data_IF_506100360133
#
_entry.id   IF_506100360133
#
_cell.length_a   1.000
_cell.length_b   1.000
_cell.length_c   1.000
_cell.angle_alpha   90.00
_cell.angle_beta   90.00
_cell.angle_gamma   90.00
#
_symmetry.space_group_name_H-M   'P 1'
#
loop_
_entity.id
_entity.type
_entity.pdbx_description
1 polymer ?
#
# COMPACT_ATOMS: atom_id res chain seq x y z
N UNK A 1 -8.07 -17.62 6.87
CA UNK A 1 -7.51 -16.31 8.16
C UNK A 1 -7.42 -14.87 6.87
N UNK A 2 -8.10 -14.03 7.20
CA UNK A 2 -8.35 -12.65 6.55
C UNK A 2 -7.07 -12.16 5.97
N UNK A 3 -6.38 -12.31 5.18
CA UNK A 3 -5.12 -11.44 4.23
C UNK A 3 -5.32 -9.92 5.03
N UNK A 4 -4.04 -9.21 5.39
CA UNK A 4 -3.85 -8.55 5.72
C UNK A 4 -2.87 -7.24 5.03
N UNK A 5 -2.92 -5.86 4.52
CA UNK A 5 -1.89 -5.10 3.82
C UNK A 5 -1.54 -4.22 4.89
N UNK A 6 -0.19 -3.59 4.72
CA UNK A 6 0.07 -2.35 5.74
C UNK A 6 0.48 -1.28 4.86
N UNK A 7 -0.17 -0.03 5.01
CA UNK A 7 0.40 1.23 4.71
C UNK A 7 1.30 2.17 5.29
N UNK A 8 2.47 1.97 5.76
CA UNK A 8 3.64 2.78 6.57
C UNK A 8 3.12 4.38 6.37
N UNK A 9 2.88 4.97 7.48
CA UNK A 9 2.78 6.36 7.85
C UNK A 9 4.31 7.31 7.88
N UNK A 10 4.27 8.00 6.82
CA UNK A 10 5.15 9.27 7.31
C UNK A 10 4.10 10.22 7.91
N UNK A 11 5.28 11.29 8.47
CA UNK A 11 4.20 13.02 9.50
C UNK A 11 3.20 13.82 8.35
N UNK A 12 3.39 13.44 7.27
CA UNK A 12 2.28 14.09 5.80
C UNK A 12 1.14 12.95 6.07
N UNK A 13 1.44 11.74 6.00
CA UNK A 13 0.80 10.97 6.22
C UNK A 13 -0.36 11.07 7.23
N UNK A 14 0.12 11.14 8.08
CA UNK A 14 -0.18 11.12 9.62
C UNK A 14 -1.64 12.76 9.83
N UNK A 15 -0.80 14.03 9.00
CA UNK A 15 -1.84 15.27 9.21
C UNK A 15 -2.84 14.60 8.52
N UNK A 16 -3.01 13.99 7.12
CA UNK A 16 -4.09 14.11 6.43
C UNK A 16 -5.17 13.53 6.63
N UNK A 17 -5.04 12.12 7.81
CA UNK A 17 -6.13 11.52 8.43
C UNK A 17 -6.27 11.92 10.09
N UNK A 18 -5.65 12.76 10.58
CA UNK A 18 -5.67 13.96 11.65
C UNK A 18 -7.44 14.20 11.76
N UNK A 19 -7.72 13.62 13.09
CA UNK A 19 -9.30 13.98 13.23
C UNK A 19 -10.27 13.36 12.45
N UNK A 20 -9.76 12.34 11.66
CA UNK A 20 -10.92 11.19 11.29
C UNK A 20 -10.48 9.72 11.82
N UNK A 21 -11.95 9.12 11.92
CA UNK A 21 -11.92 7.69 12.77
C UNK A 21 -10.77 6.77 12.47
N UNK A 22 -10.08 6.72 10.89
CA UNK A 22 -8.67 5.98 10.94
C UNK A 22 -7.49 6.47 11.85
N UNK A 23 -7.24 7.74 12.12
CA UNK A 23 -6.50 7.71 13.23
C UNK A 23 -6.19 6.87 14.36
N UNK A 24 -7.57 6.29 14.83
CA UNK A 24 -7.66 5.53 16.11
C UNK A 24 -7.00 4.00 15.70
N UNK A 25 -6.85 3.35 14.56
CA UNK A 25 -6.46 2.35 13.73
C UNK A 25 -5.00 2.62 13.78
N UNK A 26 -4.17 3.72 13.78
CA UNK A 26 -2.43 3.89 13.20
C UNK A 26 -1.81 3.12 14.75
N UNK A 27 -1.13 2.46 14.19
CA UNK A 27 -0.27 0.92 15.42
C UNK A 27 1.16 1.70 15.23
N UNK A 28 1.68 1.52 15.76
CA UNK A 28 3.03 1.45 16.31
C UNK A 28 3.90 0.53 16.00
N UNK A 29 4.87 0.30 15.02
CA UNK A 29 5.82 -0.19 14.48
C UNK A 29 7.71 -0.22 14.75
N UNK A 30 8.25 -1.38 15.20
CA UNK A 30 9.75 -0.88 15.79
C UNK A 30 9.87 -0.40 17.03
N UNK A 31 8.47 -0.13 18.00
CA UNK A 31 8.57 0.68 19.26
C UNK A 31 8.39 2.72 19.14
N UNK A 32 7.58 2.31 17.63
CA UNK A 32 7.12 3.76 17.45
C UNK A 32 8.32 4.40 16.66
N UNK A 33 9.06 4.44 15.79
CA UNK A 33 9.73 4.61 15.00
C UNK A 33 9.00 4.69 13.83
N UNK A 34 7.78 4.02 13.69
CA UNK A 34 7.14 3.83 12.38
C UNK A 34 5.88 3.76 12.54
N UNK A 35 5.15 4.36 12.06
CA UNK A 35 3.30 4.16 11.96
C UNK A 35 3.17 3.18 10.89
N UNK A 36 2.18 2.87 11.55
CA UNK A 36 1.43 1.87 10.02
C UNK A 36 -0.29 1.63 10.04
N UNK A 37 -1.05 1.96 9.16
CA UNK A 37 -2.36 1.57 8.93
C UNK A 37 -2.40 -0.32 8.64
N UNK A 38 -3.29 -1.17 9.48
CA UNK A 38 -3.11 -2.38 8.91
C UNK A 38 -4.40 -2.50 8.03
N UNK A 39 -5.01 -2.94 7.22
CA UNK A 39 -6.10 -3.29 6.28
C UNK A 39 -6.78 -4.91 5.97
N UNK A 40 -7.86 -5.14 6.75
CA UNK A 40 -7.99 -6.36 6.58
C UNK A 40 -8.77 -6.49 5.22
N UNK A 41 -7.70 -7.28 4.56
CA UNK A 41 -7.80 -7.91 3.15
C UNK A 41 -8.98 -8.88 2.92
N UNK A 42 -10.49 -9.09 2.01
CA UNK A 42 -11.14 -10.18 1.81
C UNK A 42 -9.99 -11.14 0.84
N UNK A 43 -10.31 -12.61 1.23
CA UNK A 43 -9.77 -13.60 0.38
C UNK A 43 -9.82 -13.34 -1.00
N UNK A 44 -11.26 -12.96 -1.72
CA UNK A 44 -11.55 -12.76 -3.13
C UNK A 44 -10.86 -11.53 -3.83
N UNK A 45 -10.62 -10.66 -2.99
CA UNK A 45 -9.30 -9.28 -3.44
C UNK A 45 -8.07 -9.41 -3.01
N UNK A 46 -7.69 -9.75 -2.36
CA UNK A 46 -6.53 -10.68 -2.15
C UNK A 46 -6.25 -11.31 -3.18
N UNK A 47 -6.72 -12.76 -3.63
CA UNK A 47 -6.48 -13.15 -5.12
C UNK A 47 -6.47 -12.52 -6.25
N UNK A 48 -7.54 -11.50 -6.27
CA UNK A 48 -7.65 -10.38 -6.69
C UNK A 48 -5.99 -9.39 -7.35
N UNK A 49 -5.45 -9.15 -5.96
CA UNK A 49 -4.23 -8.29 -6.32
C UNK A 49 -2.98 -8.67 -6.67
N UNK A 50 -3.28 -10.41 -5.78
CA UNK A 50 -2.01 -11.30 -6.75
C UNK A 50 -1.87 -11.34 -8.14
N UNK A 51 -2.95 -11.72 -8.62
CA UNK A 51 -3.28 -12.02 -10.43
C UNK A 51 -2.91 -10.40 -10.82
N UNK A 52 -3.24 -9.33 -10.66
CA UNK A 52 -2.99 -7.69 -11.03
C UNK A 52 -1.67 -7.97 -10.92
N UNK A 53 -0.86 -8.31 -9.95
CA UNK A 53 0.55 -7.78 -9.70
C UNK A 53 1.40 -9.45 -9.44
N UNK A 54 2.25 -9.50 -10.27
CA UNK A 54 2.85 -10.80 -10.22
C UNK A 54 3.92 -10.84 -8.89
N UNK A 55 4.46 -9.22 -8.72
CA UNK A 55 5.84 -9.65 -7.45
C UNK A 55 5.24 -9.48 -6.31
N UNK A 56 3.74 -9.06 -6.05
CA UNK A 56 2.80 -9.47 -4.95
C UNK A 56 2.86 -11.08 -4.41
N UNK A 57 2.88 -11.05 -2.91
CA UNK A 57 3.17 -12.40 -2.21
C UNK A 57 2.22 -12.37 -0.90
N UNK A 58 2.38 -13.20 -0.57
CA UNK A 58 1.97 -13.59 1.11
C UNK A 58 3.34 -13.79 1.65
N UNK A 59 3.35 -12.98 2.79
CA UNK A 59 4.37 -13.21 4.17
C UNK A 59 3.77 -14.51 5.31
N UNK A 60 5.03 -15.16 5.60
CA UNK A 60 3.98 -16.03 6.70
C UNK A 60 3.22 -15.50 7.91
N UNK A 61 2.89 -14.15 7.85
CA UNK A 61 1.95 -13.78 8.58
C UNK A 61 0.33 -13.22 7.77
N UNK A 62 0.68 -13.45 6.92
CA UNK A 62 -0.55 -13.06 6.21
C UNK A 62 -0.58 -11.46 5.66
N UNK A 63 0.50 -11.17 5.41
CA UNK A 63 0.61 -9.89 4.69
C UNK A 63 1.07 -9.91 3.14
N UNK A 64 -0.12 -9.32 2.45
CA UNK A 64 -0.16 -8.93 0.84
C UNK A 64 1.23 -8.28 0.77
N UNK A 65 2.72 -8.67 0.61
CA UNK A 65 3.67 -7.65 0.20
C UNK A 65 4.36 -7.68 -1.32
N UNK A 66 5.18 -7.09 -1.17
CA UNK A 66 5.90 -6.39 -2.83
C UNK A 66 4.74 -5.80 -3.66
N UNK A 67 3.87 -5.42 -3.22
CA UNK A 67 2.90 -4.70 -4.13
C UNK A 67 3.53 -3.24 -4.55
N UNK A 68 3.15 -2.96 -5.84
CA UNK A 68 4.39 -1.72 -6.01
C UNK A 68 3.82 -0.51 -5.81
N UNK A 69 4.59 0.32 -5.38
CA UNK A 69 4.92 1.78 -4.33
C UNK A 69 3.65 2.75 -4.86
N UNK A 70 2.80 3.02 -6.17
CA UNK A 70 2.25 3.14 -6.82
C UNK A 70 0.95 2.80 -6.34
N UNK A 71 0.60 1.11 -5.91
CA UNK A 71 -0.58 0.60 -5.26
C UNK A 71 -0.69 1.37 -3.91
N UNK A 72 0.40 1.09 -3.20
CA UNK A 72 0.61 1.16 -1.66
C UNK A 72 0.14 2.73 -1.57
N UNK A 73 0.52 4.06 -2.59
CA UNK A 73 -0.21 5.06 -2.84
C UNK A 73 -1.35 5.34 -2.70
N UNK A 74 -1.63 4.79 -3.94
CA UNK A 74 -3.47 4.99 -3.72
C UNK A 74 -4.27 4.44 -3.25
N UNK A 75 -3.41 3.30 -2.80
CA UNK A 75 -4.22 2.80 -1.54
C UNK A 75 -4.52 3.76 -0.58
N UNK A 76 -3.48 4.58 0.24
CA UNK A 76 -3.42 5.62 0.97
C UNK A 76 -4.57 6.30 0.29
N UNK A 77 -4.45 7.03 -0.77
CA UNK A 77 -5.36 8.33 -1.18
C UNK A 77 -6.87 7.79 -0.96
N UNK A 78 -7.39 6.19 -0.82
CA UNK A 78 -8.53 5.99 -1.25
C UNK A 78 -8.92 6.13 0.57
N UNK A 79 -7.89 5.47 1.14
CA UNK A 79 -8.42 5.21 2.85
C UNK A 79 -8.61 7.28 3.42
N UNK A 80 -7.73 7.83 2.47
CA UNK A 80 -8.36 9.41 2.88
C UNK A 80 -9.89 10.10 2.23
N UNK A 81 -9.77 9.91 1.30
CA UNK A 81 -11.47 9.98 0.56
C UNK A 81 -12.15 9.54 1.19
N UNK A 82 -12.03 8.37 1.36
CA UNK A 82 -13.36 7.49 2.41
C UNK A 82 -13.33 7.87 3.82
N UNK A 83 -12.43 8.20 4.33
CA UNK A 83 -12.19 7.74 5.83
C UNK A 83 -12.31 6.81 6.33
N UNK A 84 -12.02 5.73 5.31
CA UNK A 84 -12.17 4.67 6.14
C UNK A 84 -11.01 3.48 5.82
N UNK A 85 -11.00 2.49 7.00
CA UNK A 85 -9.96 0.92 6.20
C UNK A 85 -10.86 -0.38 6.15
N UNK A 86 -11.78 -0.08 5.77
CA UNK A 86 -12.82 -1.19 5.81
C UNK A 86 -12.82 -1.81 3.86
N UNK A 87 -13.65 -2.66 3.82
CA UNK A 87 -13.20 -3.45 2.53
C UNK A 87 -13.85 -2.77 1.22
N UNK A 88 -14.55 -1.68 1.64
CA UNK A 88 -14.97 -0.23 0.75
C UNK A 88 -13.76 0.35 -0.22
N UNK A 89 -12.79 0.36 0.53
CA UNK A 89 -11.11 0.94 0.16
C UNK A 89 -10.86 0.28 -1.05
N UNK A 90 -10.65 -1.01 -0.91
CA UNK A 90 -10.71 -2.27 -2.01
C UNK A 90 -11.53 -1.91 -3.27
N UNK A 91 -12.72 -1.91 -2.71
CA UNK A 91 -13.56 -1.45 -4.54
C UNK A 91 -13.48 -0.56 -4.97
N UNK A 92 -13.22 0.62 -4.00
CA UNK A 92 -12.53 1.62 -5.04
C UNK A 92 -11.70 2.03 -5.61
N UNK A 93 -10.58 1.07 -4.87
CA UNK A 93 -9.07 0.73 -5.43
C UNK A 93 -9.08 0.14 -6.84
N UNK A 94 -9.82 -0.56 -6.69
CA UNK A 94 -9.79 -2.04 -8.07
C UNK A 94 -10.84 -1.94 -8.76
N UNK A 95 -11.27 -0.56 -8.69
CA UNK A 95 -12.41 -0.18 -10.31
C UNK A 95 -11.39 0.01 -11.47
N UNK A 96 -12.26 -0.27 -12.42
CA UNK A 96 -11.47 -0.97 -13.48
C UNK A 96 -10.66 0.83 -14.46
N UNK A 97 -11.09 2.03 -14.23
CA UNK A 97 -10.34 3.26 -14.65
C UNK A 97 -8.82 3.83 -13.88
N UNK A 98 -9.39 3.15 -12.10
CA UNK A 98 -8.25 3.52 -11.36
C UNK A 98 -7.06 2.30 -11.60
N UNK A 99 -7.58 0.65 -11.38
CA UNK A 99 -6.57 -0.04 -11.35
C UNK A 99 -5.85 -0.24 -13.09
N UNK A 100 -5.89 0.37 -13.90
CA UNK A 100 -5.43 0.40 -15.18
C UNK A 100 -4.53 1.45 -15.14
N UNK A 101 -4.74 3.22 -14.36
CA UNK A 101 -3.87 3.54 -14.07
C UNK A 101 -2.64 3.54 -13.19
N UNK A 102 -3.03 2.86 -12.14
CA UNK A 102 -1.88 1.78 -11.59
C UNK A 102 -1.40 1.31 -11.96
N UNK A 103 -1.88 0.36 -12.70
CA UNK A 103 -1.14 -0.39 -13.87
C UNK A 103 0.33 -0.01 -14.47
N UNK A 104 -0.42 0.80 -15.08
CA UNK A 104 0.40 1.22 -16.23
C UNK A 104 1.70 2.29 -15.54
N UNK A 105 1.19 3.37 -14.31
CA UNK A 105 2.04 3.58 -13.34
C UNK A 105 3.37 2.73 -12.64
N UNK A 106 2.80 1.18 -12.28
CA UNK A 106 3.45 0.71 -12.13
C UNK A 106 4.75 -0.31 -12.37
N UNK A 107 4.09 -0.51 -13.98
CA UNK A 107 5.16 -0.77 -15.05
C UNK A 107 6.01 0.07 -15.33
N UNK A 108 6.07 1.68 -15.00
CA UNK A 108 7.26 2.68 -15.41
C UNK A 108 8.36 2.73 -13.98
N UNK A 109 7.48 2.13 -12.72
CA UNK A 109 8.05 2.12 -11.53
C UNK A 109 9.68 0.80 -11.64
N UNK A 110 9.33 -0.50 -12.41
CA UNK A 110 10.49 -1.58 -12.83
C UNK A 110 11.26 -1.21 -13.75
N UNK A 111 11.00 0.00 -14.65
CA UNK A 111 11.99 -0.01 -15.51
C UNK A 111 13.41 1.30 -14.65
N UNK A 112 13.14 1.64 -13.59
CA UNK A 112 13.92 2.75 -13.02
C UNK A 112 15.27 1.64 -11.95
N UNK A 113 16.20 1.62 -12.76
CA UNK A 113 16.99 0.94 -11.87
C UNK A 113 18.24 2.51 -11.76
N UNK A 114 18.66 2.88 -10.65
CA UNK A 114 18.85 4.05 -10.87
C UNK A 114 20.62 3.41 -10.72
N UNK A 115 21.47 3.99 -12.14
CA UNK A 115 23.23 3.29 -12.31
C UNK A 115 23.84 3.52 -10.86
N UNK A 116 24.66 2.20 -10.78
CA UNK A 116 25.04 2.17 -9.37
C UNK A 116 26.49 3.68 -9.44
N UNK A 117 26.35 3.91 -8.25
CA UNK A 117 27.47 5.01 -7.91
C UNK A 117 28.57 4.26 -7.95
N UNK A 118 29.96 4.26 -8.67
CA UNK A 118 30.51 3.62 -8.25
C UNK A 118 30.99 5.35 -8.88
N UNK A 119 31.58 5.75 -6.99
CA UNK A 119 32.54 6.70 -6.84
C UNK A 119 34.04 6.25 -7.08
N UNK A 120 34.83 6.36 -8.32
CA UNK A 120 35.87 5.97 -9.22
C UNK A 120 36.97 6.73 -8.01
N UNK A 121 37.60 6.18 -6.81
CA UNK A 121 38.29 6.59 -6.21
C UNK A 121 39.44 6.68 -7.24
N UNK A 122 39.79 7.71 -7.72
CA UNK A 122 41.08 8.39 -8.34
C UNK A 122 41.89 9.03 -7.09
#
# INVERSE_FOLDING_TARGET
MPYKIAVILDKSRIERIRGTPVENEVKDLYGGYLKVIELTVPDEIAQRILKEFPRARIDARGFIEETPVVFKRELFEVIVQLKSTGPEVFSELLKPNRLSRIKEAAAKEDEYLPPPNVAYCG
#
